data_IF_819963122126
#
_entry.id   IF_819963122126
#
_cell.length_a   1.000
_cell.length_b   1.000
_cell.length_c   1.000
_cell.angle_alpha   90.00
_cell.angle_beta   90.00
_cell.angle_gamma   90.00
#
_symmetry.space_group_name_H-M   'P 1'
#
loop_
_entity.id
_entity.type
_entity.pdbx_description
1 polymer ?
#
# COMPACT_ATOMS: atom_id res chain seq x y z
N UNK A 1 0.18 17.43 -3.95
CA UNK A 1 0.73 16.08 -4.58
C UNK A 1 2.63 16.44 -3.62
N UNK A 2 3.56 16.84 -2.67
CA UNK A 2 4.46 17.24 -2.20
C UNK A 2 5.78 16.50 -2.90
N UNK A 3 5.23 16.51 -4.17
CA UNK A 3 6.68 16.02 -5.15
C UNK A 3 6.52 17.09 -6.61
N UNK A 4 5.83 18.68 -5.76
CA UNK A 4 6.23 19.17 -7.23
C UNK A 4 7.24 19.76 -7.47
N UNK A 5 7.66 20.26 -8.91
CA UNK A 5 8.73 20.85 -9.50
C UNK A 5 9.06 22.19 -8.73
N UNK A 6 10.03 22.71 -8.53
CA UNK A 6 10.65 23.69 -8.07
C UNK A 6 10.04 23.35 -6.05
N UNK A 7 9.72 22.20 -5.72
CA UNK A 7 9.16 22.39 -3.89
C UNK A 7 10.32 21.81 -3.43
N UNK A 8 10.85 22.58 -2.73
CA UNK A 8 12.26 22.02 -1.99
C UNK A 8 11.96 21.99 -0.30
N UNK A 9 10.90 22.40 -0.18
CA UNK A 9 10.33 21.76 1.71
C UNK A 9 9.15 20.97 1.34
N UNK A 10 8.59 20.83 2.44
CA UNK A 10 7.41 20.04 2.50
C UNK A 10 6.43 21.02 2.27
N UNK A 11 5.28 20.99 1.07
CA UNK A 11 3.79 20.93 0.38
C UNK A 11 2.65 21.24 1.70
N UNK A 12 3.00 20.64 2.59
CA UNK A 12 1.64 19.70 3.45
C UNK A 12 0.79 19.05 2.58
N UNK A 13 0.98 18.75 1.62
CA UNK A 13 0.03 17.70 0.81
C UNK A 13 -0.04 16.34 1.24
N UNK A 14 -0.78 16.16 1.62
CA UNK A 14 -1.11 14.40 1.76
C UNK A 14 -0.04 13.29 0.98
N UNK A 15 -0.17 13.54 -0.19
CA UNK A 15 0.51 12.36 -0.44
C UNK A 15 1.79 12.97 -1.48
N UNK A 16 2.90 12.35 -1.19
CA UNK A 16 3.80 12.33 -2.33
C UNK A 16 4.13 11.36 -3.41
N UNK A 17 5.15 11.24 -4.32
CA UNK A 17 5.70 10.49 -5.20
C UNK A 17 4.72 11.22 -6.47
N UNK A 18 4.74 10.00 -7.27
CA UNK A 18 3.90 10.13 -8.62
C UNK A 18 2.93 9.33 -8.88
N UNK A 19 1.50 9.41 -9.55
CA UNK A 19 0.35 8.69 -9.92
C UNK A 19 -0.15 7.07 -8.47
N UNK A 20 -0.13 7.85 -7.59
CA UNK A 20 -0.95 7.55 -6.37
C UNK A 20 -2.36 7.53 -6.36
N UNK A 21 -3.13 6.50 -6.05
CA UNK A 21 -4.25 6.23 -5.90
C UNK A 21 -4.79 6.23 -4.29
N UNK A 22 -5.43 7.13 -3.15
CA UNK A 22 -5.56 7.00 -2.30
C UNK A 22 -5.02 8.11 -1.27
N UNK A 23 -4.79 7.91 -0.28
CA UNK A 23 -5.02 8.98 0.73
C UNK A 23 -3.33 8.74 1.53
N UNK A 24 -2.38 9.52 1.78
CA UNK A 24 -1.52 9.23 2.59
C UNK A 24 -0.47 8.34 2.11
N UNK A 25 -0.21 8.44 0.38
CA UNK A 25 0.51 7.86 -0.46
C UNK A 25 1.92 8.08 -0.41
N UNK A 26 2.74 7.38 -0.89
CA UNK A 26 4.15 7.31 -1.15
C UNK A 26 4.90 6.87 -1.87
N UNK A 27 5.91 7.50 -3.01
CA UNK A 27 6.56 6.69 -3.95
C UNK A 27 5.69 7.01 -5.73
N UNK A 28 5.17 5.16 -6.17
CA UNK A 28 5.17 5.78 -7.45
C UNK A 28 3.79 4.44 -7.33
N UNK A 29 2.75 4.21 -8.78
CA UNK A 29 2.14 3.88 -8.99
C UNK A 29 1.54 2.58 -7.63
N UNK A 30 1.15 3.62 -6.57
CA UNK A 30 0.70 2.70 -5.31
C UNK A 30 -1.15 3.23 -5.99
N UNK A 31 -1.56 1.83 -5.39
CA UNK A 31 -3.17 2.02 -5.45
C UNK A 31 -3.97 1.15 -4.31
N UNK A 32 -4.84 2.15 -3.55
CA UNK A 32 -5.65 1.76 -2.87
C UNK A 32 -7.11 2.04 -2.98
N UNK A 33 -8.11 1.70 -3.13
CA UNK A 33 -9.28 1.66 -3.27
C UNK A 33 -10.52 1.06 -3.31
N UNK A 34 -11.56 1.26 -3.79
CA UNK A 34 -12.84 0.46 -3.73
C UNK A 34 -13.62 0.23 -2.12
N UNK A 35 -13.10 0.53 -1.18
CA UNK A 35 -13.07 0.48 0.20
C UNK A 35 -13.96 2.09 0.67
N UNK A 36 -14.45 2.21 1.68
CA UNK A 36 -14.59 3.33 2.70
C UNK A 36 -13.53 4.16 2.93
N UNK A 37 -12.29 3.28 3.56
CA UNK A 37 -11.10 3.62 3.37
C UNK A 37 -9.72 3.11 2.54
N UNK A 38 -8.94 3.85 2.09
CA UNK A 38 -7.99 3.72 0.69
C UNK A 38 -7.00 4.69 1.30
N UNK A 39 -5.82 4.15 1.97
CA UNK A 39 -4.82 4.78 2.90
C UNK A 39 -3.92 4.19 2.63
N UNK A 40 -2.61 5.17 3.10
CA UNK A 40 -1.24 4.72 3.70
C UNK A 40 -0.59 3.46 2.96
N UNK A 41 -0.52 3.52 1.51
CA UNK A 41 0.46 2.46 0.81
C UNK A 41 1.92 3.34 0.45
N UNK A 42 2.92 2.77 0.65
CA UNK A 42 4.65 3.63 0.27
C UNK A 42 5.08 2.03 -0.45
N UNK A 43 6.15 2.90 -1.40
CA UNK A 43 7.14 2.38 -2.31
C UNK A 43 6.59 1.95 -4.01
N UNK A 44 6.48 1.27 -4.22
CA UNK A 44 6.18 1.06 -6.20
C UNK A 44 4.94 -0.28 -6.55
N UNK A 45 3.77 0.04 -7.12
CA UNK A 45 2.98 -0.73 -7.84
C UNK A 45 2.64 -1.89 -6.79
N UNK A 46 2.25 -1.66 -5.34
CA UNK A 46 1.53 -1.99 -4.71
C UNK A 46 0.51 -1.67 -4.46
N UNK A 47 -0.73 -2.56 -4.74
CA UNK A 47 -2.18 -2.86 -5.29
C UNK A 47 -3.02 -3.06 -3.40
N UNK A 48 -4.11 -2.32 -3.53
CA UNK A 48 -4.72 -2.93 -2.04
C UNK A 48 -6.34 -2.59 -2.24
N UNK A 49 -7.25 -3.59 -2.46
CA UNK A 49 -8.72 -3.34 -3.20
C UNK A 49 -9.44 -4.66 -2.54
N UNK A 50 -11.02 -4.35 -2.95
CA UNK A 50 -11.89 -5.34 -2.67
C UNK A 50 -12.29 -5.30 -1.06
N UNK A 51 -11.89 -5.08 0.18
CA UNK A 51 -12.46 -4.47 1.46
C UNK A 51 -12.86 -3.10 1.95
N UNK A 52 -13.65 -3.16 3.01
CA UNK A 52 -13.99 -1.73 3.73
C UNK A 52 -12.57 -1.14 3.83
N UNK A 53 -11.73 -1.21 4.46
CA UNK A 53 -10.57 -0.80 4.31
C UNK A 53 -9.53 -1.37 3.32
N UNK A 54 -8.82 -0.57 2.76
CA UNK A 54 -7.79 -0.96 1.72
C UNK A 54 -6.47 -0.11 2.00
N UNK A 55 -5.34 -1.16 2.01
CA UNK A 55 -4.33 -0.16 2.65
C UNK A 55 -2.95 -0.86 2.95
N UNK A 56 -2.13 0.39 4.03
CA UNK A 56 -0.86 -0.11 4.94
C UNK A 56 -0.06 -1.22 3.98
N UNK A 57 0.20 -1.58 3.02
CA UNK A 57 1.24 -1.90 2.41
C UNK A 57 2.33 -1.13 2.24
N UNK A 58 4.08 -1.53 2.53
CA UNK A 58 4.84 -0.92 1.57
C UNK A 58 5.91 -1.67 0.68
N UNK A 59 7.01 -1.55 0.10
CA UNK A 59 7.78 -2.22 -0.69
C UNK A 59 7.41 -2.18 -2.26
N UNK A 60 7.37 -3.18 -2.76
CA UNK A 60 7.35 -3.38 -4.29
C UNK A 60 6.57 -4.67 -4.52
N UNK A 61 5.72 -4.18 -4.93
CA UNK A 61 4.40 -5.19 -6.22
C UNK A 61 3.77 -6.08 -5.75
N UNK A 62 3.30 -5.58 -4.53
CA UNK A 62 2.38 -6.20 -3.10
C UNK A 62 0.69 -6.03 -3.26
N UNK A 63 0.11 -6.96 -3.35
CA UNK A 63 -0.97 -7.35 -3.75
C UNK A 63 -2.02 -7.78 -2.54
N UNK A 64 -2.29 -6.59 -2.12
CA UNK A 64 -3.53 -6.71 -1.17
C UNK A 64 -5.39 -7.70 -1.80
N UNK A 65 -5.62 -8.66 -0.79
CA UNK A 65 -6.25 -9.52 -0.86
C UNK A 65 -7.11 -9.55 0.33
N UNK A 66 -8.72 -9.50 0.10
CA UNK A 66 -9.33 -9.11 1.06
C UNK A 66 -9.25 -10.14 2.01
N UNK A 67 -8.79 -10.39 3.54
CA UNK A 67 -8.38 -11.49 4.48
C UNK A 67 -10.12 -11.99 4.75
N UNK A 68 -9.74 -13.46 5.34
CA UNK A 68 -10.97 -13.88 5.68
C UNK A 68 -10.66 -14.53 7.39
N UNK A 69 -9.70 -13.93 8.20
CA UNK A 69 -9.27 -14.28 9.41
C UNK A 69 -10.00 -13.22 10.38
N UNK A 70 -10.28 -11.97 9.43
CA UNK A 70 -10.78 -10.61 10.29
C UNK A 70 -11.84 -10.23 9.78
N UNK A 71 -12.49 -11.15 8.89
CA UNK A 71 -13.89 -10.65 8.16
C UNK A 71 -13.47 -10.13 6.81
N UNK A 72 -14.05 -10.15 5.56
CA UNK A 72 -13.70 -9.48 4.07
C UNK A 72 -13.46 -7.50 4.66
N UNK A 73 -12.91 -7.26 5.90
CA UNK A 73 -12.83 -5.67 6.05
C UNK A 73 -11.59 -4.79 6.09
N UNK A 74 -10.49 -6.37 6.16
CA UNK A 74 -9.22 -5.44 5.70
C UNK A 74 -8.42 -5.95 4.12
N UNK A 75 -8.00 -5.28 3.02
CA UNK A 75 -6.98 -5.84 2.54
C UNK A 75 -5.63 -4.99 2.43
N UNK A 76 -4.38 -5.95 2.49
CA UNK A 76 -2.93 -5.30 2.71
C UNK A 76 -2.99 -5.58 3.86
N UNK A 77 -1.52 -4.41 4.58
CA UNK A 77 -1.38 -4.96 5.34
C UNK A 77 0.41 -5.42 5.36
N UNK A 78 0.59 -5.09 3.89
CA UNK A 78 1.56 -5.92 3.23
C UNK A 78 2.92 -5.52 3.27
N UNK A 79 4.16 -6.02 3.28
CA UNK A 79 5.34 -5.41 3.56
C UNK A 79 6.56 -6.55 2.56
N UNK A 80 7.71 -5.59 2.04
CA UNK A 80 8.37 -6.63 0.75
C UNK A 80 8.29 -6.56 -0.03
N UNK A 81 8.30 -8.01 -0.59
CA UNK A 81 8.37 -7.74 -2.68
C UNK A 81 7.46 -8.99 -2.60
N UNK A 82 6.55 -8.42 -3.90
CA UNK A 82 5.84 -9.24 -4.30
C UNK A 82 4.91 -10.16 -3.48
N UNK A 83 4.05 -9.65 -2.14
CA UNK A 83 3.43 -10.66 -1.48
C UNK A 83 2.06 -10.71 -1.62
N UNK A 84 1.14 -11.61 -1.79
CA UNK A 84 -0.38 -12.03 -2.43
C UNK A 84 -1.10 -12.09 -1.18
N UNK A 85 -1.86 -11.35 -0.73
CA UNK A 85 -2.66 -11.64 0.46
C UNK A 85 -2.95 -10.64 1.23
N UNK A 86 -2.93 -10.68 2.26
CA UNK A 86 -3.42 -9.89 3.70
C UNK A 86 -2.32 -9.69 5.02
N UNK A 87 -1.93 -8.81 5.13
CA UNK A 87 -0.87 -9.24 6.33
C UNK A 87 0.26 -10.15 5.87
N UNK A 88 0.57 -10.43 5.08
CA UNK A 88 2.07 -10.67 4.29
C UNK A 88 3.52 -9.78 4.81
N UNK A 89 4.52 -10.41 4.94
CA UNK A 89 5.64 -9.99 5.02
C UNK A 89 6.89 -10.93 4.20
N UNK A 90 8.08 -10.02 3.35
CA UNK A 90 9.20 -10.65 2.96
C UNK A 90 8.78 -10.95 1.59
N UNK A 91 9.45 -11.97 0.92
CA UNK A 91 9.13 -12.10 -0.61
C UNK A 91 8.28 -13.63 -1.17
N UNK A 92 7.76 -12.84 -1.89
CA UNK A 92 6.74 -14.09 -2.83
C UNK A 92 6.05 -14.43 -1.74
N UNK A 93 5.21 -13.58 -0.45
CA UNK A 93 4.40 -14.67 0.76
C UNK A 93 5.34 -15.73 1.45
N UNK A 94 6.83 -15.60 1.67
CA UNK A 94 8.25 -16.26 2.55
C UNK A 94 8.24 -15.55 3.19
N UNK A 95 7.56 -15.46 4.68
CA UNK A 95 8.05 -15.07 5.93
C UNK A 95 9.41 -16.61 6.74
N UNK A 96 10.29 -15.42 7.33
CA UNK A 96 11.23 -16.17 7.96
C UNK A 96 12.18 -17.18 7.38
N UNK A 97 12.54 -16.80 5.86
CA UNK A 97 12.99 -18.19 5.57
C UNK A 97 14.64 -18.44 6.61
N UNK A 98 15.01 -17.67 7.32
CA UNK A 98 16.07 -17.46 8.11
C UNK A 98 15.99 -17.24 9.52
N UNK A 99 15.80 -18.49 10.33
CA UNK A 99 15.30 -18.61 11.91
C UNK A 99 16.90 -18.88 12.82
#
# INVERSE_FOLDING_TARGET
>A
MNTGLGATTDTGLTNSGFSNIGVGMSGFFNTAAGGTTNHNISGVFNTATGAITNGNSSGFGNTGVPGIIFGPALSGGNSGLFNNGTFKSGFFNLTGLFA
#
